data_IF_368773461429
#
_entry.id   IF_368773461429
#
_cell.length_a   1.000
_cell.length_b   1.000
_cell.length_c   1.000
_cell.angle_alpha   90.00
_cell.angle_beta   90.00
_cell.angle_gamma   90.00
#
_symmetry.space_group_name_H-M   'P 1'
#
loop_
_entity.id
_entity.type
_entity.pdbx_description
1 polymer ?
#
# COMPACT_ATOMS: atom_id res chain seq x y z
N UNK A 1 1.95 3.29 -15.27
CA UNK A 1 1.77 4.43 -13.91
C UNK A 1 2.82 5.59 -14.28
N UNK A 2 3.98 5.77 -14.44
CA UNK A 2 4.80 6.64 -14.85
C UNK A 2 3.72 7.56 -16.05
N UNK A 3 3.44 7.06 -17.22
CA UNK A 3 2.74 7.49 -18.24
C UNK A 3 1.56 7.87 -17.97
N UNK A 4 0.51 7.58 -17.36
CA UNK A 4 -0.22 7.79 -16.40
C UNK A 4 -0.88 9.22 -15.58
N UNK A 5 0.69 9.47 -15.43
CA UNK A 5 0.79 10.64 -14.46
C UNK A 5 1.24 12.09 -15.27
N UNK A 6 2.02 11.46 -16.28
CA UNK A 6 2.49 12.27 -17.32
C UNK A 6 1.11 13.12 -17.84
N UNK A 7 0.30 11.86 -18.24
CA UNK A 7 -0.66 12.22 -19.18
C UNK A 7 -2.55 13.00 -18.17
N UNK A 8 -1.54 13.08 -16.67
CA UNK A 8 -2.65 13.69 -16.08
C UNK A 8 -3.85 12.61 -15.67
N UNK A 9 -4.13 11.31 -16.47
CA UNK A 9 -4.89 10.33 -15.94
C UNK A 9 -5.03 9.66 -14.34
N UNK A 10 -4.00 9.55 -14.13
CA UNK A 10 -3.54 9.18 -12.67
C UNK A 10 -3.08 10.55 -11.71
N UNK A 11 -3.76 10.86 -11.21
CA UNK A 11 -2.90 12.21 -9.92
C UNK A 11 -2.29 11.38 -9.04
N UNK A 12 -1.53 11.41 -8.76
CA UNK A 12 -0.62 10.78 -7.40
C UNK A 12 -0.89 12.00 -6.15
N UNK A 13 -0.22 11.46 -4.77
CA UNK A 13 -0.17 12.15 -3.99
C UNK A 13 1.17 13.32 -4.14
N UNK A 14 0.96 14.65 -3.72
CA UNK A 14 2.03 15.80 -3.67
C UNK A 14 2.05 15.35 -2.09
N UNK A 15 3.75 15.46 -1.56
CA UNK A 15 4.12 15.28 -0.51
C UNK A 15 5.10 16.22 -0.18
N UNK A 16 5.33 17.08 0.88
CA UNK A 16 6.36 17.42 1.46
C UNK A 16 6.27 18.98 0.97
N UNK A 17 7.46 20.32 1.42
CA UNK A 17 7.80 21.15 1.06
C UNK A 17 8.04 21.21 -0.91
N UNK A 18 9.09 20.55 -1.07
CA UNK A 18 8.91 20.04 -2.51
C UNK A 18 8.27 19.58 -3.55
N UNK A 19 6.91 19.13 -2.70
CA UNK A 19 5.61 19.10 -3.43
C UNK A 19 5.75 17.61 -4.43
N UNK A 20 6.66 16.65 -3.88
CA UNK A 20 7.63 15.73 -4.43
C UNK A 20 5.68 14.33 -4.74
N UNK A 21 5.38 14.48 -5.99
CA UNK A 21 4.46 13.31 -6.61
C UNK A 21 4.94 12.03 -6.50
N UNK A 22 4.40 11.42 -5.31
CA UNK A 22 4.44 9.97 -5.01
C UNK A 22 2.91 9.54 -5.75
N UNK A 23 3.16 8.08 -5.65
CA UNK A 23 2.13 7.51 -6.65
C UNK A 23 2.20 5.94 -6.56
N UNK A 24 3.55 5.59 -6.28
CA UNK A 24 3.70 4.06 -6.15
C UNK A 24 4.85 3.83 -5.32
N UNK A 25 4.55 2.74 -5.00
CA UNK A 25 5.76 2.05 -3.41
C UNK A 25 5.74 0.58 -3.90
N UNK A 26 6.68 -0.01 -4.47
CA UNK A 26 6.65 -1.31 -4.60
C UNK A 26 8.14 -1.61 -4.29
N UNK A 27 8.01 -3.14 -4.14
CA UNK A 27 9.15 -3.42 -3.41
C UNK A 27 8.91 -5.48 -3.83
N UNK A 28 9.46 -5.62 -4.80
CA UNK A 28 9.33 -6.90 -4.93
C UNK A 28 7.49 -7.29 -5.73
N UNK A 29 6.44 -8.11 -4.58
CA UNK A 29 5.12 -8.53 -4.76
C UNK A 29 4.43 -7.48 -3.74
N UNK A 30 4.85 -7.08 -3.26
CA UNK A 30 4.03 -6.05 -1.94
C UNK A 30 4.26 -4.26 -2.78
N UNK A 31 3.24 -3.97 -3.39
CA UNK A 31 2.79 -2.83 -3.89
C UNK A 31 1.75 -2.28 -3.21
N UNK A 32 1.93 -0.54 -3.38
CA UNK A 32 1.13 0.39 -2.67
C UNK A 32 0.87 1.32 -3.78
N UNK A 33 -0.14 1.63 -3.85
CA UNK A 33 -0.53 2.50 -4.91
C UNK A 33 -1.20 4.09 -4.01
N UNK A 34 -1.03 5.21 -4.15
CA UNK A 34 -0.93 6.29 -3.75
C UNK A 34 -1.54 7.19 -4.79
N UNK A 35 -2.62 7.46 -4.47
CA UNK A 35 -3.46 8.81 -5.35
C UNK A 35 -4.25 9.50 -4.77
N UNK A 36 -5.23 10.85 -5.15
CA UNK A 36 -6.39 11.50 -4.74
C UNK A 36 -7.09 10.14 -4.87
N UNK A 37 -8.65 10.53 -4.08
CA UNK A 37 -9.85 10.01 -3.16
C UNK A 37 -10.49 10.57 -4.34
N UNK A 38 -10.48 10.32 -6.27
CA UNK A 38 -11.32 10.61 -6.84
C UNK A 38 -11.80 9.39 -7.82
N UNK A 39 -12.91 9.63 -7.89
CA UNK A 39 -12.99 8.15 -8.88
C UNK A 39 -12.49 7.81 -10.15
N UNK A 40 -12.42 8.94 -10.71
CA UNK A 40 -11.66 8.91 -12.33
C UNK A 40 -10.66 8.20 -11.86
N UNK A 41 -9.34 8.73 -10.64
CA UNK A 41 -8.15 7.97 -10.00
C UNK A 41 -8.57 6.22 -9.60
N UNK A 42 -9.96 5.75 -9.04
CA UNK A 42 -9.91 4.51 -8.91
C UNK A 42 -9.99 3.61 -10.70
N UNK A 43 -10.91 4.02 -10.82
CA UNK A 43 -11.00 3.76 -12.45
C UNK A 43 -9.75 3.73 -13.34
N UNK A 44 -8.95 4.66 -13.21
CA UNK A 44 -7.27 4.42 -13.78
C UNK A 44 -7.01 3.36 -13.37
N UNK A 45 -6.70 3.74 -12.02
CA UNK A 45 -5.97 2.46 -10.97
C UNK A 45 -6.43 0.07 -11.27
N UNK A 46 -7.98 0.59 -11.48
CA UNK A 46 -8.54 -0.30 -12.20
C UNK A 46 -8.05 -0.99 -13.48
N UNK A 47 -7.97 0.31 -14.44
CA UNK A 47 -7.44 -0.30 -15.78
C UNK A 47 -6.41 -0.60 -15.58
N UNK A 48 -5.78 0.34 -15.12
CA UNK A 48 -4.25 -0.01 -14.77
C UNK A 48 -3.44 -2.08 -14.39
N UNK A 49 -4.14 -1.89 -13.76
CA UNK A 49 -4.12 -3.38 -12.43
C UNK A 49 -4.44 -4.38 -13.30
N UNK A 50 -5.42 -3.98 -14.73
CA UNK A 50 -6.62 -4.97 -15.57
C UNK A 50 -5.16 -5.21 -16.57
N UNK A 51 -4.45 -4.01 -17.19
CA UNK A 51 -3.58 -3.97 -18.44
C UNK A 51 -2.72 -4.96 -17.85
N UNK A 52 -2.15 -4.68 -16.66
CA UNK A 52 -1.13 -5.98 -16.19
C UNK A 52 -1.00 -6.62 -16.06
N UNK A 53 -2.43 -7.36 -15.65
CA UNK A 53 -2.48 -9.21 -15.36
C UNK A 53 -2.69 -9.21 -16.79
N UNK A 54 -3.15 -8.60 -17.67
CA UNK A 54 -3.58 -9.33 -19.27
C UNK A 54 -2.56 -9.57 -20.02
N UNK A 55 -1.24 -8.59 -19.92
CA UNK A 55 0.17 -8.52 -20.06
C UNK A 55 0.49 -9.56 -19.60
N UNK A 56 0.76 -9.24 -18.36
CA UNK A 56 1.67 -10.44 -16.81
C UNK A 56 1.35 -12.10 -17.18
N UNK A 57 0.14 -12.24 -17.14
CA UNK A 57 -0.60 -13.49 -16.99
C UNK A 57 -0.78 -13.42 -15.07
N UNK A 58 -0.19 -12.30 -14.38
CA UNK A 58 -0.25 -12.79 -13.40
C UNK A 58 -1.40 -12.26 -12.73
N UNK A 59 -2.01 -12.71 -11.95
CA UNK A 59 -3.30 -12.80 -11.08
C UNK A 59 -2.89 -12.07 -9.87
N UNK A 60 -3.53 -10.89 -9.39
CA UNK A 60 -4.07 -10.02 -8.12
C UNK A 60 -4.27 -10.76 -7.09
N UNK A 61 -3.68 -10.48 -6.39
CA UNK A 61 -4.14 -11.83 -4.64
C UNK A 61 -5.06 -10.93 -4.66
N UNK A 62 -6.24 -10.78 -4.43
CA UNK A 62 -7.60 -10.30 -3.82
C UNK A 62 -7.42 -10.43 -2.58
N UNK A 63 -7.19 -11.47 -1.82
CA UNK A 63 -7.32 -11.45 -0.49
C UNK A 63 -6.06 -11.12 0.77
N UNK A 64 -5.27 -10.80 -0.52
CA UNK A 64 -4.02 -9.77 0.58
C UNK A 64 -4.01 -8.21 0.24
N UNK A 65 -5.23 -7.62 -0.97
CA UNK A 65 -5.66 -6.39 -1.71
C UNK A 65 -6.11 -5.99 -0.83
N UNK A 66 -6.21 -4.58 0.05
CA UNK A 66 -6.82 -3.58 0.82
C UNK A 66 -6.94 -2.24 0.18
N UNK A 67 -7.64 -1.92 0.17
CA UNK A 67 -8.28 -0.14 -0.47
C UNK A 67 -8.46 0.60 1.08
N UNK A 68 -7.61 1.63 1.41
CA UNK A 68 -7.93 2.64 2.23
C UNK A 68 -7.28 3.90 1.87
N UNK A 69 -8.46 4.90 2.62
CA UNK A 69 -8.28 6.34 2.11
C UNK A 69 -8.55 7.02 3.85
N UNK A 70 -8.33 8.60 3.44
CA UNK A 70 -8.16 9.13 4.61
C UNK A 70 -8.80 10.59 4.35
N UNK A 71 -10.08 10.68 5.21
CA UNK A 71 -10.88 12.10 5.20
C UNK A 71 -11.53 11.44 4.38
N UNK A 72 -12.29 10.37 4.33
CA UNK A 72 -12.91 9.91 3.21
C UNK A 72 -14.34 9.10 4.17
N UNK A 73 -15.82 9.25 3.74
CA UNK A 73 -16.68 8.46 4.53
C UNK A 73 -16.65 7.39 4.28
N UNK A 74 -16.98 5.97 5.33
CA UNK A 74 -16.82 4.57 4.83
C UNK A 74 -17.82 4.24 3.93
N UNK A 75 -19.05 4.79 3.55
CA UNK A 75 -19.92 4.62 2.48
C UNK A 75 -19.08 4.99 0.96
N UNK A 76 -18.75 5.84 0.59
CA UNK A 76 -17.70 5.80 -0.45
C UNK A 76 -16.42 4.80 -0.49
N UNK A 77 -15.66 4.91 0.89
CA UNK A 77 -14.65 3.34 0.48
C UNK A 77 -15.31 2.46 0.15
N UNK A 78 -16.47 1.65 0.95
CA UNK A 78 -17.09 0.27 0.75
C UNK A 78 -17.49 0.38 -1.36
N UNK A 79 -18.12 1.84 -1.36
CA UNK A 79 -17.68 2.09 -3.19
C UNK A 79 -16.78 1.36 -3.71
N UNK A 80 -15.59 1.95 -3.30
CA UNK A 80 -14.33 2.02 -4.09
C UNK A 80 -13.76 0.24 -4.10
N UNK A 81 -14.17 -0.02 -2.60
CA UNK A 81 -13.40 -1.68 -2.31
C UNK A 81 -13.97 -2.60 -3.22
N UNK A 82 -16.01 -2.42 -2.99
CA UNK A 82 -16.59 -3.38 -4.48
C UNK A 82 -15.62 -3.04 -5.61
N UNK A 83 -15.30 -1.76 -6.17
CA UNK A 83 -15.30 -1.94 -7.69
C UNK A 83 -13.90 -2.31 -8.20
N UNK A 84 -12.58 -2.43 -7.06
CA UNK A 84 -11.30 -2.85 -7.09
C UNK A 84 -11.38 -4.59 -6.95
N UNK A 85 -12.75 -4.77 -6.06
CA UNK A 85 -12.75 -6.23 -5.37
C UNK A 85 -11.89 -6.70 -4.60
N UNK A 86 -11.30 -5.33 -3.65
CA UNK A 86 -10.31 -5.34 -2.50
C UNK A 86 -11.02 -5.84 -1.19
N UNK A 87 -10.33 -5.55 -0.08
CA UNK A 87 -10.66 -5.52 1.22
C UNK A 87 -10.47 -3.72 1.83
N UNK A 88 -11.43 -3.38 3.32
CA UNK A 88 -11.05 -2.46 3.65
C UNK A 88 -9.58 -2.42 4.21
N UNK A 89 -8.90 -1.73 4.20
CA UNK A 89 -7.72 -1.54 4.73
C UNK A 89 -8.00 -1.11 6.30
N UNK A 90 -7.44 -1.91 7.27
CA UNK A 90 -7.63 -0.99 8.52
C UNK A 90 -6.04 -0.42 9.00
N UNK A 91 -6.26 0.74 9.93
CA UNK A 91 -5.16 1.59 10.09
C UNK A 91 -4.89 1.59 11.37
N UNK A 92 -3.65 1.60 11.95
CA UNK A 92 -2.39 1.13 11.07
C UNK A 92 -1.99 -0.37 10.35
N UNK A 93 -1.77 0.10 9.42
CA UNK A 93 -1.33 -1.25 8.61
C UNK A 93 0.32 -1.35 8.35
N UNK A 94 0.62 -2.73 8.26
CA UNK A 94 1.66 -3.00 8.11
C UNK A 94 1.92 -3.24 6.57
N UNK A 95 3.77 -2.82 6.11
CA UNK A 95 4.32 -2.86 5.18
C UNK A 95 5.52 -3.41 5.32
N UNK A 96 5.99 -3.99 4.78
CA UNK A 96 7.66 -4.81 4.85
C UNK A 96 7.86 -4.97 6.43
N UNK A 97 6.59 -5.72 7.25
CA UNK A 97 7.30 -5.53 8.90
C UNK A 97 7.24 -4.20 9.60
N UNK A 98 7.07 -3.05 8.68
CA UNK A 98 6.95 -1.61 9.49
C UNK A 98 5.69 -0.88 9.41
N UNK A 99 4.79 -1.05 10.15
CA UNK A 99 3.87 -0.69 10.54
C UNK A 99 3.46 1.01 10.20
N UNK A 100 2.83 1.30 9.49
CA UNK A 100 2.54 2.05 8.78
C UNK A 100 1.39 3.22 9.54
N UNK A 101 1.50 4.44 9.38
CA UNK A 101 0.70 5.65 9.91
C UNK A 101 1.08 5.70 11.83
N UNK A 102 2.10 4.96 11.78
CA UNK A 102 2.19 4.94 13.24
C UNK A 102 3.52 5.98 13.03
N UNK A 103 3.78 6.95 14.83
CA UNK A 103 4.36 8.03 14.93
C UNK A 103 5.58 7.18 15.06
N UNK A 104 6.80 7.43 14.26
CA UNK A 104 7.87 6.74 14.49
C UNK A 104 8.95 7.09 15.26
N UNK A 105 8.28 8.36 16.35
CA UNK A 105 9.55 8.87 17.34
C UNK A 105 9.31 8.16 18.37
N UNK A 106 7.70 7.67 18.60
CA UNK A 106 7.59 6.72 19.66
C UNK A 106 8.32 5.30 20.25
N UNK A 107 9.16 5.32 21.06
CA UNK A 107 9.99 4.18 21.19
C UNK A 107 8.94 2.47 20.68
N UNK A 108 7.38 2.93 21.16
CA UNK A 108 6.23 1.40 21.38
C UNK A 108 6.13 1.11 19.91
N UNK A 109 6.44 1.89 19.02
CA UNK A 109 6.08 1.51 17.24
C UNK A 109 7.54 1.05 16.74
N UNK A 110 8.49 0.64 17.73
CA UNK A 110 9.39 -0.09 16.97
C UNK A 110 9.78 -1.20 18.05
N UNK A 111 8.96 -1.98 19.10
CA UNK A 111 8.91 -2.46 19.61
C UNK A 111 8.59 -4.25 18.93
N UNK A 112 7.42 -4.49 18.23
CA UNK A 112 7.16 -5.34 17.12
C UNK A 112 8.47 -5.60 16.57
N UNK A 113 8.98 -4.59 16.03
CA UNK A 113 10.30 -5.30 14.75
C UNK A 113 11.05 -5.61 15.93
N UNK A 114 11.25 -4.50 16.81
CA UNK A 114 12.68 -5.20 17.53
C UNK A 114 12.29 -6.92 18.04
N UNK A 115 11.17 -6.94 18.55
CA UNK A 115 10.63 -8.03 19.10
C UNK A 115 11.13 -9.19 18.12
N UNK A 116 10.67 -9.07 16.64
CA UNK A 116 10.72 -10.15 15.41
C UNK A 116 12.48 -10.34 15.45
N UNK A 117 13.39 -9.34 15.86
CA UNK A 117 14.54 -9.34 15.24
C UNK A 117 14.93 -10.32 16.07
N UNK A 118 14.48 -10.16 17.57
CA UNK A 118 15.59 -10.91 18.90
C UNK A 118 15.29 -12.21 18.54
N UNK A 119 13.71 -12.27 18.31
CA UNK A 119 13.40 -14.23 17.85
C UNK A 119 14.26 -14.91 16.80
N UNK A 120 14.56 -14.10 16.05
CA UNK A 120 15.06 -14.36 14.47
C UNK A 120 16.57 -14.93 15.42
N UNK A 121 17.39 -13.83 16.04
CA UNK A 121 18.85 -14.41 16.54
C UNK A 121 18.59 -15.60 17.54
N UNK A 122 17.57 -15.31 18.94
CA UNK A 122 17.41 -16.27 19.67
C UNK A 122 17.13 -17.91 18.29
N UNK A 123 16.21 -18.09 17.44
CA UNK A 123 16.78 -19.07 16.52
C UNK A 123 17.96 -19.30 16.22
N UNK A 124 19.06 -18.52 15.87
CA UNK A 124 20.52 -18.96 15.41
C UNK A 124 21.52 -19.15 16.35
N UNK A 125 21.24 -18.92 17.43
CA UNK A 125 22.25 -19.08 18.53
C UNK A 125 21.84 -20.57 18.90
N UNK A 126 20.83 -20.78 18.95
CA UNK A 126 20.33 -22.41 19.27
C UNK A 126 20.47 -23.50 17.98
N UNK A 127 21.36 -22.46 16.64
CA UNK A 127 21.56 -23.29 15.68
C UNK A 127 23.21 -23.90 15.71
N UNK A 128 23.39 -23.01 15.99
CA UNK A 128 25.50 -23.08 16.61
C UNK A 128 25.64 -23.48 17.79
N UNK A 129 24.60 -23.76 18.82
CA UNK A 129 24.99 -25.04 19.74
C UNK A 129 24.71 -26.07 19.11
#
# INVERSE_FOLDING_TARGET
MRDTIKKNVYKGLKIGRNEINISLLQFANDTIFMGKDTFSNMLSLKIILRGFKLVSGLRNNFSKSCFGAFEVDISSMLVFVKVLNYSLLSFPFTYLGILVMMNLRLQCTWDPIISNIKKKLDCWKHMLD
#
